data_IF_008104643630
#
_entry.id   IF_008104643630
#
_cell.length_a   1.000
_cell.length_b   1.000
_cell.length_c   1.000
_cell.angle_alpha   90.00
_cell.angle_beta   90.00
_cell.angle_gamma   90.00
#
_symmetry.space_group_name_H-M   'P 1'
#
loop_
_entity.id
_entity.type
_entity.pdbx_description
1 polymer ?
#
# COMPACT_ATOMS: atom_id res chain seq x y z
N UNK A 1 17.14 -3.02 15.37
CA UNK A 1 15.62 -3.26 15.65
C UNK A 1 15.73 -4.64 15.17
N UNK A 2 15.50 -5.27 16.28
CA UNK A 2 15.53 -6.85 15.76
C UNK A 2 13.96 -6.62 15.73
N UNK A 3 13.92 -7.59 13.67
CA UNK A 3 12.91 -7.78 13.31
C UNK A 3 12.52 -9.63 14.42
N UNK A 4 11.27 -9.90 15.35
CA UNK A 4 11.52 -10.87 15.77
C UNK A 4 11.44 -11.88 14.57
N UNK A 5 12.52 -12.45 15.34
CA UNK A 5 12.74 -13.83 14.89
C UNK A 5 11.54 -15.19 14.63
N UNK A 6 10.61 -14.76 15.63
CA UNK A 6 9.67 -15.61 15.75
C UNK A 6 8.11 -15.31 14.95
N UNK A 7 8.38 -14.38 14.01
CA UNK A 7 7.19 -13.51 12.77
C UNK A 7 6.76 -14.89 11.79
N UNK A 8 6.18 -15.84 12.18
CA UNK A 8 5.45 -16.45 10.91
C UNK A 8 4.33 -16.20 10.32
N UNK A 9 4.46 -15.73 8.78
CA UNK A 9 3.67 -15.32 7.90
C UNK A 9 2.34 -16.51 7.38
N UNK A 10 2.79 -17.78 8.32
CA UNK A 10 1.56 -18.43 7.92
C UNK A 10 0.57 -18.55 8.85
N UNK A 11 1.11 -18.11 10.48
CA UNK A 11 0.37 -17.97 11.09
C UNK A 11 -0.49 -16.69 11.06
N UNK A 12 -0.49 -15.57 10.27
CA UNK A 12 -1.23 -14.59 10.08
C UNK A 12 -1.85 -14.44 8.66
N UNK A 13 -3.13 -15.02 8.31
CA UNK A 13 -3.54 -15.94 7.04
C UNK A 13 -4.18 -14.96 6.68
N UNK A 14 -4.78 -13.58 7.30
CA UNK A 14 -5.75 -12.67 7.22
C UNK A 14 -5.22 -11.39 7.21
N UNK A 15 -4.28 -11.24 6.59
CA UNK A 15 -3.35 -10.04 6.87
C UNK A 15 -3.49 -8.87 4.94
N UNK A 16 -4.09 -7.71 6.02
CA UNK A 16 -4.31 -7.02 4.74
C UNK A 16 -3.74 -5.37 4.83
N UNK A 17 -3.54 -4.70 3.79
CA UNK A 17 -3.49 -3.46 4.16
C UNK A 17 -3.35 -2.58 3.42
N UNK A 18 -4.30 -2.04 4.14
CA UNK A 18 -5.67 -0.50 3.79
C UNK A 18 -4.66 0.62 3.35
N UNK A 19 -4.63 1.41 1.93
CA UNK A 19 -3.86 2.51 1.39
C UNK A 19 -4.95 3.71 1.60
N UNK A 20 -4.87 4.59 2.32
CA UNK A 20 -5.56 6.08 2.01
C UNK A 20 -5.13 6.98 1.39
N UNK A 21 -5.36 7.43 0.37
CA UNK A 21 -4.62 8.35 -0.25
C UNK A 21 -5.93 9.51 -0.57
N UNK A 22 -5.77 10.48 0.59
CA UNK A 22 -6.17 12.43 0.48
C UNK A 22 -5.61 12.52 -0.19
N UNK A 23 -6.40 12.28 -1.52
CA UNK A 23 -6.58 13.20 -2.94
C UNK A 23 -7.96 13.81 -2.72
N UNK A 24 -8.62 14.50 -4.03
CA UNK A 24 -9.17 15.14 -4.87
C UNK A 24 -11.21 14.17 -3.77
N UNK A 25 -10.62 13.15 -3.88
CA UNK A 25 -11.96 12.19 -3.96
C UNK A 25 -11.73 11.19 -2.09
N UNK A 26 -10.11 11.24 -1.58
CA UNK A 26 -10.55 10.17 -0.44
C UNK A 26 -10.41 8.50 -1.20
N UNK A 27 -9.09 8.27 -1.98
CA UNK A 27 -9.11 6.91 -2.55
C UNK A 27 -8.98 5.85 -1.41
N UNK A 28 -9.54 4.65 -1.31
CA UNK A 28 -9.37 3.82 -0.33
C UNK A 28 -9.26 2.30 -0.87
N UNK A 29 -7.91 1.67 -0.58
CA UNK A 29 -7.32 0.58 -1.59
C UNK A 29 -7.33 -0.38 -0.51
N UNK A 30 -8.23 -1.35 -0.91
CA UNK A 30 -7.66 -2.60 -0.46
C UNK A 30 -6.59 -3.87 -0.39
N UNK A 31 -5.98 -3.98 -0.02
CA UNK A 31 -4.59 -5.22 -0.97
C UNK A 31 -4.74 -6.44 0.36
N UNK A 32 -4.93 -7.08 -0.24
CA UNK A 32 -4.83 -8.16 0.72
C UNK A 32 -3.48 -9.12 0.43
N UNK A 33 -2.55 -8.85 1.60
CA UNK A 33 -1.24 -9.65 1.40
C UNK A 33 -1.23 -11.09 1.61
N UNK A 34 -1.22 -11.81 0.41
CA UNK A 34 -1.22 -13.19 0.52
C UNK A 34 -0.39 -13.58 0.05
N UNK A 35 0.71 -14.54 1.06
CA UNK A 35 2.08 -15.07 0.74
C UNK A 35 1.70 -15.97 -0.66
N UNK A 36 2.93 -15.79 -1.38
CA UNK A 36 3.41 -17.09 -2.45
C UNK A 36 2.53 -16.54 -3.55
N UNK A 37 2.10 -15.02 -3.87
CA UNK A 37 1.77 -14.11 -4.98
C UNK A 37 1.75 -13.32 -5.60
N UNK A 38 2.11 -12.71 -6.29
CA UNK A 38 2.37 -11.83 -6.98
C UNK A 38 1.88 -10.71 -7.49
N UNK A 39 0.61 -10.79 -7.47
CA UNK A 39 -0.40 -10.22 -7.98
C UNK A 39 -1.81 -9.64 -7.60
N UNK A 40 -1.66 -9.31 -6.18
CA UNK A 40 -3.01 -9.12 -5.35
C UNK A 40 -4.08 -8.20 -6.15
N UNK A 41 -5.23 -8.27 -5.80
CA UNK A 41 -6.18 -7.50 -6.34
C UNK A 41 -6.51 -6.37 -5.22
N UNK A 42 -6.69 -4.95 -5.96
CA UNK A 42 -7.24 -4.09 -5.14
C UNK A 42 -8.63 -3.64 -5.47
N UNK A 43 -9.38 -3.27 -4.03
CA UNK A 43 -10.70 -3.15 -4.29
C UNK A 43 -10.60 -1.56 -3.48
N UNK A 44 -11.77 -1.03 -4.35
CA UNK A 44 -11.89 0.65 -3.88
C UNK A 44 -13.15 0.57 -3.06
N UNK A 45 -13.13 1.53 -2.06
CA UNK A 45 -14.46 0.83 -1.25
C UNK A 45 -15.86 1.87 -1.52
N UNK A 46 -16.29 0.96 -1.96
CA UNK A 46 -17.41 1.18 -2.79
C UNK A 46 -18.25 1.34 -4.28
N UNK A 47 -16.71 0.66 -5.23
CA UNK A 47 -16.82 0.42 -6.26
C UNK A 47 -16.07 -1.04 -6.47
N UNK A 48 -15.76 -1.97 -5.63
CA UNK A 48 -15.55 -2.92 -5.51
C UNK A 48 -13.92 -3.22 -6.47
N UNK A 49 -13.74 -4.57 -7.03
CA UNK A 49 -12.36 -4.93 -7.51
C UNK A 49 -12.23 -3.59 -8.82
N UNK A 50 -10.72 -2.59 -8.83
CA UNK A 50 -10.58 -1.57 -9.73
C UNK A 50 -9.52 -2.12 -10.25
N UNK A 51 -8.77 -3.16 -10.09
CA UNK A 51 -7.30 -3.46 -10.29
C UNK A 51 -6.72 -4.45 -9.74
N UNK A 52 -5.44 -4.69 -10.11
CA UNK A 52 -4.18 -5.48 -9.70
C UNK A 52 -3.57 -4.73 -9.28
N UNK A 53 -2.72 -5.20 -8.05
CA UNK A 53 -1.36 -4.48 -7.45
C UNK A 53 -0.01 -5.86 -7.87
N UNK A 54 1.33 -5.08 -7.91
CA UNK A 54 2.13 -6.34 -7.85
C UNK A 54 2.82 -6.08 -6.10
N UNK A 55 2.42 -6.94 -5.63
CA UNK A 55 3.49 -7.25 -3.89
C UNK A 55 4.29 -8.51 -4.63
N UNK A 56 5.58 -7.97 -3.69
CA UNK A 56 6.79 -8.67 -3.22
C UNK A 56 7.23 -8.84 -2.29
N UNK A 57 7.01 -10.15 -1.42
CA UNK A 57 7.63 -10.28 0.03
C UNK A 57 9.15 -10.62 -0.25
N UNK A 58 10.15 -10.25 0.26
CA UNK A 58 11.35 -10.42 0.97
C UNK A 58 11.63 -10.13 2.66
N UNK A 59 12.54 -8.77 2.59
CA UNK A 59 12.43 -8.64 4.14
C UNK A 59 12.15 -7.50 4.22
N UNK A 60 11.52 -7.11 3.21
CA UNK A 60 10.44 -5.67 3.05
C UNK A 60 9.36 -5.94 2.08
N UNK A 61 8.27 -5.67 2.68
CA UNK A 61 7.19 -5.78 1.65
C UNK A 61 7.11 -4.28 0.43
N UNK A 62 7.04 -4.82 -0.76
CA UNK A 62 6.93 -4.06 -1.80
C UNK A 62 5.52 -3.98 -2.40
N UNK A 63 4.82 -2.81 -2.40
CA UNK A 63 3.84 -2.93 -3.51
C UNK A 63 3.81 -1.91 -4.61
N UNK A 64 3.34 -2.37 -5.48
CA UNK A 64 3.38 -1.10 -6.73
C UNK A 64 1.91 -1.38 -7.27
N UNK A 65 1.08 0.06 -7.24
CA UNK A 65 0.02 0.36 -7.50
C UNK A 65 -0.03 0.91 -8.96
N UNK A 66 -0.88 0.19 -9.95
CA UNK A 66 -0.94 1.60 -11.43
C UNK A 66 -1.70 2.93 -11.33
N UNK A 67 -1.19 3.72 -11.65
CA UNK A 67 -0.82 5.17 -11.93
C UNK A 67 -2.55 5.63 -11.92
N UNK A 68 -2.80 5.05 -12.94
CA UNK A 68 -4.41 4.67 -13.62
C UNK A 68 -5.46 5.13 -12.23
N UNK A 69 -5.43 4.27 -11.60
CA UNK A 69 -6.32 4.10 -10.17
C UNK A 69 -6.32 5.24 -9.35
N UNK A 70 -4.99 5.71 -9.03
CA UNK A 70 -5.01 6.91 -8.35
C UNK A 70 -5.63 8.46 -8.76
N UNK A 71 -6.11 8.30 -9.95
CA UNK A 71 -6.78 10.09 -10.47
C UNK A 71 -5.40 11.13 -9.63
N UNK A 72 -4.69 10.89 -9.77
CA UNK A 72 -3.47 12.08 -9.78
C UNK A 72 -2.72 11.95 -10.58
N UNK A 73 -2.44 13.31 -11.06
CA UNK A 73 -1.01 13.50 -11.70
C UNK A 73 0.32 13.72 -11.63
N UNK A 74 1.00 13.72 -12.22
CA UNK A 74 2.67 14.14 -12.08
C UNK A 74 2.84 15.28 -11.66
N UNK A 75 3.46 15.33 -10.16
CA UNK A 75 3.80 16.50 -9.75
C UNK A 75 2.79 16.88 -8.48
N UNK A 76 1.76 16.19 -8.30
CA UNK A 76 0.87 16.55 -7.21
C UNK A 76 1.28 15.84 -5.71
N UNK A 77 0.70 17.00 -4.61
CA UNK A 77 1.02 16.75 -3.31
C UNK A 77 -0.03 15.68 -2.82
N UNK A 78 -0.27 14.43 -2.31
CA UNK A 78 -1.01 13.72 -2.06
C UNK A 78 -0.96 13.44 -1.17
N UNK A 79 -1.61 13.20 0.35
CA UNK A 79 -1.50 12.80 1.38
C UNK A 79 -1.42 11.39 1.95
N UNK A 80 -1.14 10.27 2.35
CA UNK A 80 -0.90 8.63 2.11
C UNK A 80 -1.36 8.39 3.96
N UNK A 81 -1.95 7.47 3.98
CA UNK A 81 -1.93 6.74 5.27
C UNK A 81 -1.86 5.66 4.78
N UNK A 82 -1.31 4.85 5.84
CA UNK A 82 -1.32 3.15 5.45
C UNK A 82 -1.59 2.53 6.98
N UNK A 83 -3.08 1.42 6.53
CA UNK A 83 -3.16 0.66 7.98
C UNK A 83 -3.52 -0.74 7.67
N UNK A 84 -2.58 -1.43 9.08
CA UNK A 84 -2.12 -2.81 8.66
C UNK A 84 -3.29 -3.72 9.60
N UNK A 85 -4.20 -4.84 8.71
CA UNK A 85 -5.24 -4.92 9.09
C UNK A 85 -5.09 -6.58 9.62
N UNK A 86 -5.69 -7.08 10.44
CA UNK A 86 -5.65 -8.92 10.66
C UNK A 86 -6.43 -8.87 11.04
N UNK A 87 -7.64 -9.66 9.81
CA UNK A 87 -8.79 -9.79 9.89
C UNK A 87 -10.07 -8.35 9.78
N UNK A 88 -10.24 -8.18 11.19
CA UNK A 88 -11.11 -7.09 10.60
C UNK A 88 -10.43 -5.90 11.92
N UNK A 89 -9.37 -6.40 12.80
CA UNK A 89 -8.62 -5.24 13.90
C UNK A 89 -7.35 -4.63 12.97
N UNK A 90 -7.23 -3.63 13.22
CA UNK A 90 -6.25 -2.59 12.72
C UNK A 90 -5.18 -2.91 13.97
N UNK A 91 -3.67 -3.53 13.30
CA UNK A 91 -2.89 -4.10 13.95
C UNK A 91 -1.96 -2.80 13.94
N UNK A 92 -1.35 -1.72 13.15
CA UNK A 92 -1.02 -0.84 13.10
C UNK A 92 -1.08 0.23 11.83
N UNK A 93 -0.67 1.60 12.33
CA UNK A 93 -0.80 2.50 11.26
C UNK A 93 0.57 2.97 11.10
N UNK A 94 0.90 3.30 9.48
CA UNK A 94 1.77 4.30 9.35
C UNK A 94 1.46 5.08 8.26
N UNK A 95 2.13 6.77 8.70
CA UNK A 95 2.66 7.00 9.65
C UNK A 95 1.76 7.53 10.64
N UNK A 96 1.96 7.16 12.07
CA UNK A 96 1.23 7.25 13.22
C UNK A 96 0.51 8.46 14.03
N UNK A 97 -0.51 8.77 13.62
CA UNK A 97 -1.24 10.10 14.35
C UNK A 97 -1.14 11.31 13.14
N UNK A 98 -0.71 11.33 12.19
CA UNK A 98 -0.22 12.02 11.01
C UNK A 98 -0.86 11.17 9.54
N UNK A 99 -0.81 12.02 8.45
CA UNK A 99 -0.24 12.02 6.83
C UNK A 99 0.81 11.44 6.42
N UNK A 100 1.35 10.85 5.59
CA UNK A 100 2.76 10.99 4.62
C UNK A 100 2.18 11.89 3.86
N UNK A 101 2.65 13.38 3.61
CA UNK A 101 2.79 14.10 2.29
C UNK A 101 3.61 13.82 1.15
N UNK A 102 3.46 13.24 0.07
CA UNK A 102 4.02 12.14 -1.01
C UNK A 102 3.69 13.15 -2.29
N UNK A 103 4.96 13.68 -2.80
CA UNK A 103 4.98 13.99 -4.62
C UNK A 103 4.79 13.16 -5.67
N UNK A 104 4.31 13.15 -6.35
CA UNK A 104 3.90 11.85 -7.26
C UNK A 104 4.81 12.23 -7.90
N UNK A 105 5.69 11.08 -8.65
CA UNK A 105 6.90 11.43 -9.48
C UNK A 105 6.94 12.07 -11.11
N UNK A 106 7.07 12.82 -11.25
CA UNK A 106 7.00 13.54 -12.62
C UNK A 106 8.70 13.26 -13.21
N UNK A 107 8.34 13.63 -14.21
CA UNK A 107 9.54 14.19 -15.21
C UNK A 107 11.07 15.02 -14.41
N UNK A 108 11.09 15.32 -13.51
CA UNK A 108 11.97 15.97 -12.68
C UNK A 108 12.34 15.19 -11.80
N UNK A 109 11.59 13.79 -11.06
CA UNK A 109 11.75 12.49 -10.61
C UNK A 109 12.84 11.90 -10.53
N UNK A 110 13.99 11.97 -9.84
CA UNK A 110 15.16 11.59 -9.86
C UNK A 110 14.98 9.70 -9.68
N UNK A 111 14.89 8.71 -10.57
CA UNK A 111 15.04 7.24 -10.67
C UNK A 111 16.29 6.53 -9.41
N UNK A 112 16.81 7.33 -8.66
CA UNK A 112 17.58 6.70 -7.77
C UNK A 112 17.63 5.44 -7.13
N UNK A 113 16.34 5.66 -6.61
CA UNK A 113 16.09 5.02 -5.62
C UNK A 113 15.16 3.39 -5.58
N UNK A 114 14.22 3.47 -7.00
CA UNK A 114 13.97 2.24 -6.99
C UNK A 114 14.52 0.97 -7.75
N UNK A 115 14.75 -0.14 -7.21
CA UNK A 115 15.39 -1.38 -7.73
C UNK A 115 14.46 -2.35 -7.81
N UNK A 116 13.46 -2.96 -8.77
CA UNK A 116 12.64 -4.18 -8.51
C UNK A 116 13.62 -5.16 -9.35
#
# INVERSE_FOLDING_TARGET
MDFDENYRPEEHQNVSLVIRLLNHRETRLHCPLVSGTTEIPLEDAGEGEVGKARWGFRKIGELALPHALLKLEPGEWVGALFELYEGETMVDQCPRGHTLSMQIPDDQFVKSIWRL
#
